data_IF_651043171368
#
_entry.id   IF_651043171368
#
_cell.length_a   1.000
_cell.length_b   1.000
_cell.length_c   1.000
_cell.angle_alpha   90.00
_cell.angle_beta   90.00
_cell.angle_gamma   90.00
#
_symmetry.space_group_name_H-M   'P 1'
#
loop_
_entity.id
_entity.type
_entity.pdbx_description
1 polymer ?
#
# COMPACT_ATOMS: atom_id res chain seq x y z
N UNK A 1 -10.85 -1.05 5.45
CA UNK A 1 -12.05 -1.17 4.65
C UNK A 1 -12.64 -2.22 5.06
N UNK A 2 -11.61 -3.14 5.22
CA UNK A 2 -12.25 -4.56 5.48
C UNK A 2 -12.22 -5.12 3.43
N UNK A 3 -11.59 -5.05 2.62
CA UNK A 3 -11.07 -5.65 1.59
C UNK A 3 -9.39 -6.01 1.36
N UNK A 4 -9.68 -7.19 1.10
CA UNK A 4 -8.60 -8.13 0.98
C UNK A 4 -7.86 -7.62 -0.12
N UNK A 5 -6.17 -7.43 0.50
CA UNK A 5 -5.15 -6.87 -0.48
C UNK A 5 -5.36 -7.74 -1.64
N UNK A 6 -4.84 -9.03 -1.77
CA UNK A 6 -4.91 -10.17 -2.99
C UNK A 6 -6.34 -9.95 -3.63
N UNK A 7 -6.90 -8.69 -4.39
CA UNK A 7 -8.33 -9.09 -4.62
C UNK A 7 -8.59 -8.21 -6.09
N UNK A 8 -9.81 -8.84 -6.96
CA UNK A 8 -9.91 -7.45 -7.63
C UNK A 8 -10.93 -6.16 -7.30
N UNK A 9 -11.50 -6.60 -6.23
CA UNK A 9 -11.85 -4.90 -5.54
C UNK A 9 -10.60 -4.20 -4.86
N UNK A 10 -9.86 -4.80 -4.19
CA UNK A 10 -8.96 -4.00 -3.71
C UNK A 10 -8.23 -2.90 -5.20
N UNK A 11 -7.91 -3.39 -6.12
CA UNK A 11 -7.00 -3.18 -7.07
C UNK A 11 -7.93 -2.15 -7.54
N UNK A 12 -9.27 -2.11 -7.47
CA UNK A 12 -10.30 -1.40 -8.56
C UNK A 12 -10.25 -0.25 -7.15
N UNK A 13 -10.79 -0.24 -5.90
CA UNK A 13 -10.61 0.62 -4.82
C UNK A 13 -8.99 1.50 -4.84
N UNK A 14 -7.98 0.65 -5.23
CA UNK A 14 -6.84 1.68 -5.07
C UNK A 14 -6.50 2.40 -6.38
N UNK A 15 -7.03 2.01 -7.28
CA UNK A 15 -7.25 2.69 -8.90
C UNK A 15 -7.88 3.96 -8.56
N UNK A 16 -9.72 3.66 -7.89
CA UNK A 16 -10.52 5.03 -8.07
C UNK A 16 -10.08 5.94 -6.85
N UNK A 17 -9.59 5.68 -6.02
CA UNK A 17 -8.85 6.62 -4.85
C UNK A 17 -7.88 7.56 -5.36
N UNK A 18 -6.98 6.77 -5.97
CA UNK A 18 -5.99 7.26 -6.54
C UNK A 18 -6.25 8.58 -7.80
N UNK A 19 -6.94 7.79 -8.57
CA UNK A 19 -7.43 9.33 -9.87
C UNK A 19 -7.98 9.89 -9.09
N UNK A 20 -9.12 9.90 -8.39
CA UNK A 20 -10.07 10.68 -7.22
C UNK A 20 -9.02 11.93 -6.59
N UNK A 21 -8.03 11.60 -6.48
CA UNK A 21 -6.72 12.21 -5.31
C UNK A 21 -5.63 12.95 -6.07
N UNK A 22 -5.84 12.18 -7.76
CA UNK A 22 -4.94 13.05 -8.73
C UNK A 22 -5.75 14.36 -9.28
N UNK A 23 -7.10 13.85 -9.80
CA UNK A 23 -7.98 14.83 -10.35
C UNK A 23 -8.73 16.25 -9.41
N UNK A 24 -8.63 15.81 -8.19
CA UNK A 24 -8.62 17.15 -6.75
C UNK A 24 -7.19 18.08 -6.81
N UNK A 25 -5.85 16.82 -7.44
CA UNK A 25 -4.85 18.01 -7.05
C UNK A 25 -4.22 18.35 -7.50
N UNK A 26 -4.68 17.72 -9.09
CA UNK A 26 -4.65 18.96 -10.83
C UNK A 26 -5.78 19.73 -10.56
N UNK A 27 -6.61 19.64 -10.49
CA UNK A 27 -7.67 20.99 -10.49
C UNK A 27 -7.54 22.13 -9.00
N UNK A 28 -7.08 21.59 -7.91
CA UNK A 28 -6.43 22.47 -7.21
C UNK A 28 -4.74 23.44 -7.73
N UNK A 29 -4.33 23.00 -8.87
CA UNK A 29 -2.86 22.95 -9.32
C UNK A 29 -3.32 23.92 -10.60
N UNK A 30 -4.21 23.95 -10.99
CA UNK A 30 -4.93 24.78 -12.49
C UNK A 30 -5.24 25.99 -11.57
N UNK A 31 -6.23 25.94 -10.59
CA UNK A 31 -6.37 27.20 -10.18
C UNK A 31 -5.27 28.07 -9.62
N UNK A 32 -4.67 27.48 -8.95
CA UNK A 32 -3.11 27.94 -8.80
C UNK A 32 -2.73 28.94 -9.59
N UNK A 33 -2.78 27.72 -10.80
CA UNK A 33 -1.66 28.21 -12.03
C UNK A 33 -2.86 29.69 -12.63
N UNK A 34 -4.06 29.64 -12.13
CA UNK A 34 -4.37 30.91 -12.80
C UNK A 34 -4.77 32.09 -11.81
N UNK A 35 -4.08 32.10 -10.92
CA UNK A 35 -3.70 33.19 -9.79
C UNK A 35 -1.81 33.31 -9.69
N UNK A 36 -1.08 32.03 -9.91
CA UNK A 36 0.44 32.57 -9.66
C UNK A 36 1.02 32.42 -10.84
N UNK A 37 0.56 31.83 -12.27
CA UNK A 37 0.89 31.30 -13.45
C UNK A 37 1.41 30.08 -13.07
N UNK A 38 1.89 29.39 -14.40
CA UNK A 38 2.35 28.00 -14.69
C UNK A 38 3.75 27.73 -14.21
N UNK A 39 4.00 26.28 -14.04
CA UNK A 39 5.31 26.12 -13.29
C UNK A 39 6.80 26.66 -14.51
N UNK A 40 7.80 26.79 -13.75
CA UNK A 40 8.45 27.89 -15.26
C UNK A 40 9.03 27.50 -16.14
N UNK A 41 9.09 25.58 -16.19
CA UNK A 41 9.45 24.86 -17.48
C UNK A 41 7.74 24.61 -18.11
N UNK A 42 6.76 25.60 -17.97
CA UNK A 42 5.80 24.54 -19.05
C UNK A 42 5.38 25.18 -20.12
N UNK A 43 6.38 26.15 -20.85
CA UNK A 43 6.51 26.19 -22.35
C UNK A 43 7.25 24.94 -23.04
N UNK A 44 6.69 24.25 -24.12
CA UNK A 44 7.14 23.15 -24.70
C UNK A 44 7.12 22.00 -23.70
N UNK A 45 6.92 21.87 -22.76
CA UNK A 45 6.73 20.61 -21.88
C UNK A 45 5.51 20.02 -22.72
N UNK A 46 5.08 18.56 -21.94
CA UNK A 46 4.33 17.37 -22.83
C UNK A 46 2.81 18.19 -21.78
N UNK A 47 2.91 19.37 -20.98
CA UNK A 47 1.28 19.82 -20.68
C UNK A 47 0.84 21.16 -21.82
N UNK A 48 2.39 21.71 -22.26
CA UNK A 48 1.63 23.12 -23.16
C UNK A 48 1.49 22.13 -24.73
N UNK A 49 0.08 21.71 -24.71
CA UNK A 49 -0.42 21.11 -25.97
C UNK A 49 -2.07 22.39 -25.96
N UNK A 50 -2.42 21.99 -27.01
CA UNK A 50 -3.81 23.21 -27.25
C UNK A 50 -5.05 22.18 -26.36
N UNK A 51 -5.56 23.13 -25.85
CA UNK A 51 -6.79 22.98 -24.65
C UNK A 51 -5.93 21.62 -23.41
N UNK A 52 -4.71 21.62 -23.29
CA UNK A 52 -4.24 21.08 -22.12
C UNK A 52 -4.52 22.01 -20.90
N UNK A 53 -4.15 20.67 -19.97
CA UNK A 53 -4.19 21.56 -18.32
C UNK A 53 -3.20 22.87 -18.11
N UNK A 54 -3.14 23.77 -17.72
CA UNK A 54 -2.13 24.80 -17.52
C UNK A 54 -2.14 24.81 -15.81
N UNK A 55 -0.86 23.90 -15.47
CA UNK A 55 -0.73 23.44 -13.90
C UNK A 55 0.41 24.69 -13.47
N UNK A 56 0.16 25.25 -11.86
CA UNK A 56 1.20 25.33 -11.32
C UNK A 56 2.49 24.39 -11.18
N UNK A 57 2.01 23.28 -10.67
CA UNK A 57 3.30 22.34 -10.29
C UNK A 57 3.68 21.28 -11.43
N UNK A 58 4.22 20.73 -11.99
CA UNK A 58 4.80 19.89 -13.10
C UNK A 58 4.37 18.32 -12.33
N UNK A 59 4.03 18.03 -10.93
CA UNK A 59 3.98 16.87 -10.64
C UNK A 59 2.77 17.80 -9.27
N UNK A 60 1.97 16.32 -8.90
CA UNK A 60 1.59 17.02 -7.84
C UNK A 60 1.03 16.22 -6.99
N UNK A 61 1.34 14.42 -7.47
CA UNK A 61 1.02 12.81 -6.71
C UNK A 61 2.14 12.18 -6.34
N UNK A 62 3.00 11.57 -5.45
CA UNK A 62 3.41 10.48 -5.22
C UNK A 62 3.22 9.27 -4.57
N UNK A 63 3.42 8.16 -4.33
CA UNK A 63 3.19 7.38 -2.93
C UNK A 63 5.02 7.17 -3.14
N UNK A 64 5.16 7.90 -1.63
CA UNK A 64 6.27 7.29 -1.18
C UNK A 64 6.93 6.12 -0.03
N UNK A 65 7.52 6.05 0.24
CA UNK A 65 7.85 5.21 1.10
C UNK A 65 6.98 4.87 2.46
N UNK A 66 7.04 6.73 3.05
CA UNK A 66 6.06 6.61 4.77
C UNK A 66 6.32 5.89 5.61
N UNK A 67 8.09 5.53 5.81
CA UNK A 67 7.80 4.69 6.74
C UNK A 67 7.60 4.99 8.54
N UNK A 68 7.99 6.42 8.92
CA UNK A 68 7.94 6.95 9.98
C UNK A 68 6.15 7.75 10.14
N UNK A 69 5.84 7.88 9.02
CA UNK A 69 4.80 8.41 9.06
C UNK A 69 3.19 7.61 9.36
N UNK A 70 4.13 6.11 8.75
CA UNK A 70 2.66 4.99 9.30
C UNK A 70 2.93 4.55 10.42
N UNK A 71 3.85 4.54 11.19
CA UNK A 71 3.83 4.52 12.76
C UNK A 71 3.42 5.16 13.40
N UNK A 72 3.52 6.75 13.13
CA UNK A 72 2.77 7.93 13.69
C UNK A 72 0.95 7.84 13.90
N UNK A 73 0.72 7.59 12.70
CA UNK A 73 -0.36 7.12 12.15
C UNK A 73 -1.46 5.68 12.42
N UNK A 74 -0.54 4.92 12.95
CA UNK A 74 -0.60 3.54 13.15
C UNK A 74 -1.53 2.36 11.85
N UNK A 75 -0.68 2.63 11.18
CA UNK A 75 -1.45 2.13 9.44
C UNK A 75 0.27 1.66 8.97
N UNK A 76 -0.70 1.24 7.58
CA UNK A 76 0.86 0.48 6.57
C UNK A 76 1.25 1.58 6.35
N UNK A 77 2.44 1.13 6.10
CA UNK A 77 3.22 2.64 4.72
C UNK A 77 2.82 2.59 3.45
N UNK A 78 2.61 3.70 2.62
CA UNK A 78 1.98 3.64 1.42
C UNK A 78 1.01 3.21 1.20
N UNK A 79 1.53 2.54 0.01
CA UNK A 79 0.06 1.36 -0.58
C UNK A 79 0.68 -0.41 -0.15
N UNK A 80 1.79 -0.54 0.86
CA UNK A 80 2.53 -1.91 1.57
C UNK A 80 1.08 -2.68 2.16
N UNK A 81 0.89 -3.89 1.51
CA UNK A 81 0.29 -4.46 3.09
C UNK A 81 0.37 -4.74 4.05
N UNK A 82 -0.05 -5.16 5.15
CA UNK A 82 0.33 -5.78 6.34
C UNK A 82 1.59 -6.29 6.47
N UNK A 83 2.64 -5.68 6.70
CA UNK A 83 4.01 -6.55 6.89
C UNK A 83 3.54 -7.94 8.01
N UNK A 84 3.18 -7.77 9.04
CA UNK A 84 3.24 -8.91 10.23
C UNK A 84 1.29 -8.11 11.11
N UNK A 85 1.14 -9.27 11.36
CA UNK A 85 -0.19 -9.24 12.74
C UNK A 85 0.94 -8.61 13.71
N UNK A 86 1.80 -9.44 14.38
CA UNK A 86 2.63 -9.19 15.35
C UNK A 86 3.65 -8.26 15.11
N UNK A 87 4.71 -7.19 15.87
CA UNK A 87 5.81 -7.17 15.74
C UNK A 87 6.50 -6.51 16.90
N UNK A 88 8.05 -6.64 17.23
CA UNK A 88 8.56 -6.16 18.52
C UNK A 88 9.42 -4.97 18.31
N UNK A 89 8.06 -3.91 19.56
CA UNK A 89 8.49 -2.62 19.22
C UNK A 89 9.88 -2.66 20.50
N UNK A 90 11.24 -1.96 20.03
CA UNK A 90 12.51 -1.71 20.54
C UNK A 90 12.45 -0.45 21.29
N UNK A 91 12.26 -0.49 22.39
CA UNK A 91 12.52 1.07 23.07
C UNK A 91 13.15 1.04 23.86
N UNK A 92 13.92 2.40 24.65
CA UNK A 92 14.89 2.65 25.47
C UNK A 92 14.76 1.60 26.15
N UNK A 93 16.40 0.97 26.34
CA UNK A 93 17.09 0.25 27.25
C UNK A 93 16.99 -1.18 27.00
N UNK A 94 16.81 -1.62 25.50
CA UNK A 94 16.69 -3.10 25.22
C UNK A 94 15.50 -3.94 26.11
N UNK A 95 14.54 -2.86 25.92
CA UNK A 95 12.98 -3.65 26.24
C UNK A 95 12.59 -3.46 25.14
N UNK A 96 11.78 -5.16 24.69
CA UNK A 96 10.88 -5.62 23.81
C UNK A 96 9.60 -5.48 23.81
N UNK A 97 8.87 -5.09 23.46
CA UNK A 97 7.57 -4.92 23.74
C UNK A 97 6.99 -5.76 22.27
N UNK A 98 6.45 -6.99 22.37
CA UNK A 98 5.49 -7.53 21.58
C UNK A 98 4.09 -6.77 21.06
N UNK A 99 4.03 -6.20 20.11
CA UNK A 99 2.79 -5.70 19.67
C UNK A 99 1.87 -6.26 18.38
N UNK A 100 0.80 -6.17 18.77
CA UNK A 100 -0.29 -6.82 18.15
C UNK A 100 -0.69 -6.12 17.38
N UNK A 101 -1.50 -6.07 15.66
CA UNK A 101 -2.32 -5.07 15.39
C UNK A 101 -3.74 -4.44 16.17
N UNK A 102 -3.74 -3.16 15.99
CA UNK A 102 -4.77 -2.92 17.14
C UNK A 102 -5.92 -3.47 16.32
N UNK A 103 -5.95 -3.02 15.04
CA UNK A 103 -7.36 -3.60 14.30
C UNK A 103 -7.69 -4.97 14.25
N UNK A 104 -6.38 -6.07 13.98
CA UNK A 104 -6.95 -7.29 14.58
C UNK A 104 -7.36 -7.72 15.46
N UNK A 105 -7.29 -6.96 16.48
CA UNK A 105 -7.85 -7.31 18.15
C UNK A 105 -8.73 -6.97 18.51
N UNK A 106 -9.48 -5.34 17.55
CA UNK A 106 -10.61 -4.94 17.79
C UNK A 106 -11.39 -5.97 16.85
N UNK A 107 -11.12 -6.30 15.60
CA UNK A 107 -12.20 -7.27 15.38
C UNK A 107 -12.13 -9.24 15.73
N UNK A 108 -11.17 -9.13 16.29
CA UNK A 108 -11.29 -10.51 17.34
C UNK A 108 -12.27 -10.49 18.42
N UNK A 109 -12.03 -9.70 18.87
CA UNK A 109 -13.43 -9.16 20.39
C UNK A 109 -14.74 -8.98 19.37
N UNK A 110 -14.64 -7.89 18.73
CA UNK A 110 -16.18 -7.81 18.07
C UNK A 110 -16.67 -9.38 17.64
N UNK A 111 -15.54 -10.08 16.92
CA UNK A 111 -16.13 -11.34 16.27
C UNK A 111 -16.39 -12.22 17.42
N UNK A 112 -16.15 -12.61 18.34
CA UNK A 112 -16.12 -13.21 19.88
C UNK A 112 -15.03 -14.53 19.83
N UNK A 113 -13.82 -14.32 18.92
CA UNK A 113 -12.78 -15.44 18.94
C UNK A 113 -11.79 -15.13 19.50
N UNK A 114 -12.00 -13.67 20.44
CA UNK A 114 -10.52 -13.37 20.97
C UNK A 114 -10.23 -14.14 22.65
N UNK A 115 -8.87 -14.61 22.16
CA UNK A 115 -8.43 -15.36 23.60
C UNK A 115 -7.02 -15.18 23.40
N UNK A 116 -6.58 -15.41 24.37
CA UNK A 116 -4.55 -15.52 25.46
C UNK A 116 -3.88 -15.94 24.36
N UNK A 117 -4.67 -17.73 23.92
CA UNK A 117 -4.50 -18.23 22.89
C UNK A 117 -3.41 -17.88 22.00
N UNK A 118 -4.34 -17.59 21.26
CA UNK A 118 -4.42 -16.52 19.53
C UNK A 118 -3.14 -15.66 19.80
N UNK A 119 -3.66 -14.92 20.52
CA UNK A 119 -2.25 -13.68 21.08
C UNK A 119 -0.79 -14.00 21.47
N UNK A 120 -1.02 -15.28 22.07
CA UNK A 120 0.50 -15.78 22.11
C UNK A 120 1.15 -16.82 20.91
N UNK A 121 0.38 -17.31 20.37
CA UNK A 121 0.42 -17.91 18.89
C UNK A 121 1.07 -16.85 17.84
N UNK A 122 0.46 -15.19 17.44
CA UNK A 122 0.39 -14.87 16.83
C UNK A 122 1.88 -14.39 16.80
N UNK A 123 2.07 -13.43 18.38
CA UNK A 123 3.09 -13.31 19.25
C UNK A 123 4.67 -14.34 18.90
N UNK A 124 4.53 -15.80 18.98
CA UNK A 124 5.20 -16.53 18.62
C UNK A 124 5.66 -16.55 17.08
N UNK A 125 4.79 -15.80 15.95
CA UNK A 125 5.28 -15.64 14.86
C UNK A 125 4.28 -16.64 14.04
N UNK A 126 3.39 -17.49 14.26
CA UNK A 126 2.48 -18.02 13.41
C UNK A 126 1.66 -17.20 13.28
N UNK A 127 1.63 -17.70 11.83
CA UNK A 127 0.36 -17.18 10.59
C UNK A 127 -1.22 -17.31 10.70
N UNK A 128 -2.27 -16.71 10.87
CA UNK A 128 -3.11 -16.59 11.06
C UNK A 128 -3.93 -17.49 10.21
N UNK A 129 -3.43 -17.74 8.99
CA UNK A 129 -3.90 -18.74 8.07
C UNK A 129 -3.68 -19.79 8.16
N UNK A 130 -2.77 -20.63 9.50
CA UNK A 130 -2.83 -21.78 9.77
C UNK A 130 -4.05 -22.38 10.61
N UNK A 131 -4.43 -21.42 11.59
CA UNK A 131 -5.11 -21.46 13.00
C UNK A 131 -6.39 -21.85 12.61
N UNK A 132 -7.14 -23.03 13.16
CA UNK A 132 -8.31 -23.24 12.75
C UNK A 132 -9.53 -22.36 13.99
N UNK A 133 -8.88 -21.47 14.84
CA UNK A 133 -9.97 -20.57 15.65
C UNK A 133 -9.99 -19.43 15.18
N UNK A 134 -9.52 -18.95 14.00
CA UNK A 134 -9.60 -17.70 13.11
C UNK A 134 -10.60 -17.76 11.99
N UNK A 135 -11.72 -17.03 12.15
CA UNK A 135 -12.69 -16.99 11.11
C UNK A 135 -11.87 -16.91 9.27
N UNK A 136 -12.57 -17.94 8.63
CA UNK A 136 -11.92 -17.42 7.18
C UNK A 136 -11.82 -16.09 6.41
N UNK A 137 -13.15 -15.54 6.62
CA UNK A 137 -13.23 -14.32 5.77
C UNK A 137 -12.40 -13.42 6.78
N UNK A 138 -11.90 -12.96 7.88
CA UNK A 138 -11.22 -12.32 8.96
C UNK A 138 -9.36 -13.03 8.46
N UNK A 139 -9.15 -14.04 8.17
CA UNK A 139 -7.89 -14.83 7.35
C UNK A 139 -7.67 -13.90 6.14
N UNK A 140 -8.40 -13.89 5.61
CA UNK A 140 -8.73 -13.68 4.21
C UNK A 140 -8.96 -11.85 3.78
N UNK A 141 -8.80 -11.17 4.91
CA UNK A 141 -8.92 -9.69 5.62
C UNK A 141 -7.29 -9.45 5.91
N UNK A 142 -6.77 -9.83 6.72
CA UNK A 142 -5.69 -9.66 7.43
C UNK A 142 -4.31 -10.79 6.77
N UNK A 143 -4.34 -10.86 5.52
CA UNK A 143 -3.22 -11.51 4.78
C UNK A 143 -2.40 -10.76 5.10
N UNK A 144 -0.86 -11.16 5.09
CA UNK A 144 0.37 -10.22 5.80
C UNK A 144 0.56 -10.65 3.92
N UNK A 145 2.49 -9.89 4.05
CA UNK A 145 3.06 -9.30 3.08
C UNK A 145 3.33 -10.72 1.81
N UNK A 146 3.45 -11.64 3.20
CA UNK A 146 4.44 -13.02 2.92
C UNK A 146 3.74 -14.15 2.44
N UNK A 147 1.84 -13.72 2.88
CA UNK A 147 1.19 -15.04 2.25
C UNK A 147 0.11 -14.16 1.12
N UNK A 148 0.85 -12.91 0.46
CA UNK A 148 0.26 -12.31 -1.09
C UNK A 148 1.04 -12.99 -2.27
N UNK A 149 0.92 -13.14 -2.91
CA UNK A 149 1.77 -13.95 -4.22
C UNK A 149 2.22 -12.70 -4.81
N UNK A 150 3.73 -12.38 -5.43
CA UNK A 150 4.51 -11.17 -5.88
C UNK A 150 3.39 -10.73 -6.76
N UNK A 151 2.68 -11.18 -7.71
CA UNK A 151 1.89 -10.68 -8.73
C UNK A 151 0.95 -9.61 -8.57
N UNK A 152 -0.21 -9.85 -7.08
CA UNK A 152 -0.58 -9.08 -6.80
C UNK A 152 -0.21 -7.34 -6.23
N UNK A 153 1.34 -7.70 -5.54
CA UNK A 153 2.15 -6.59 -5.51
C UNK A 153 2.57 -5.92 -6.63
N UNK A 154 2.52 -6.65 -7.60
CA UNK A 154 2.87 -5.65 -9.24
C UNK A 154 1.48 -5.04 -9.00
N UNK A 155 0.37 -5.63 -9.51
CA UNK A 155 -0.53 -5.08 -9.80
C UNK A 155 -1.59 -4.16 -9.13
N UNK A 156 -1.07 -3.83 -7.74
CA UNK A 156 -1.66 -2.75 -6.99
C UNK A 156 -0.87 -1.68 -7.33
N UNK A 157 0.78 -2.10 -7.45
CA UNK A 157 1.53 -0.68 -7.69
C UNK A 157 0.92 -0.06 -8.88
N UNK A 158 0.66 -1.22 -10.10
CA UNK A 158 0.25 -0.64 -11.02
C UNK A 158 -1.09 0.20 -11.27
N UNK A 159 -2.23 -0.53 -10.50
CA UNK A 159 -3.13 0.66 -9.90
C UNK A 159 -3.12 1.96 -9.82
N UNK A 160 -1.84 1.75 -8.51
CA UNK A 160 -1.41 3.27 -8.07
C UNK A 160 -0.97 4.34 -9.14
N UNK A 161 0.04 3.74 -9.88
CA UNK A 161 0.85 3.65 -11.21
C UNK A 161 -0.21 4.64 -12.15
N UNK A 162 -1.23 4.06 -12.53
CA UNK A 162 -2.27 4.89 -13.42
C UNK A 162 -2.44 6.05 -13.37
N UNK A 163 -2.18 6.73 -12.20
CA UNK A 163 -2.82 7.96 -11.02
C UNK A 163 -1.85 8.31 -10.80
N UNK A 164 -0.90 8.22 -10.57
CA UNK A 164 0.21 9.24 -9.70
C UNK A 164 1.36 9.94 -11.06
N UNK A 165 1.37 11.16 -10.67
CA UNK A 165 2.29 11.89 -11.59
C UNK A 165 4.21 11.15 -11.64
N UNK A 166 4.53 10.79 -10.61
CA UNK A 166 5.43 10.57 -9.71
C UNK A 166 5.44 8.86 -9.69
N UNK A 167 6.51 7.91 -9.28
CA UNK A 167 6.88 6.58 -9.35
C UNK A 167 5.94 6.22 -7.88
N UNK A 168 5.94 5.16 -8.14
CA UNK A 168 5.44 4.45 -6.96
C UNK A 168 5.64 3.72 -5.96
N UNK A 169 6.59 3.80 -4.90
CA UNK A 169 6.97 3.20 -3.56
C UNK A 169 6.36 1.43 -3.71
N UNK A 170 6.61 0.71 -3.95
CA UNK A 170 6.11 -0.99 -3.78
C UNK A 170 7.50 -1.99 -3.69
N UNK A 171 7.43 -2.75 -2.35
CA UNK A 171 8.14 -3.72 -2.28
C UNK A 171 7.49 -4.95 -2.40
N UNK A 172 8.09 -5.30 -3.03
CA UNK A 172 7.97 -6.98 -3.74
C UNK A 172 8.25 -8.12 -2.86
N UNK A 173 7.92 -8.48 -1.85
CA UNK A 173 8.30 -9.49 -0.74
C UNK A 173 8.09 -11.23 -1.93
N UNK A 174 9.29 -12.21 -1.43
CA UNK A 174 9.31 -13.24 -2.33
C UNK A 174 9.44 -14.48 -1.04
N UNK A 175 8.88 -15.49 -0.92
CA UNK A 175 8.86 -16.35 -0.08
C UNK A 175 10.46 -17.25 -0.07
N UNK A 176 10.88 -17.94 0.98
CA UNK A 176 12.56 -18.40 1.43
C UNK A 176 12.47 -19.50 -0.08
N UNK A 177 13.34 -19.50 -0.88
CA UNK A 177 13.37 -20.56 -2.34
C UNK A 177 13.00 -19.76 -3.56
N UNK A 178 12.67 -18.56 -3.43
CA UNK A 178 12.49 -18.18 -4.52
C UNK A 178 13.27 -18.03 -6.01
N UNK A 179 12.62 -18.11 -6.63
CA UNK A 179 14.11 -18.43 -7.99
C UNK A 179 14.47 -17.07 -8.57
N UNK A 180 15.59 -17.19 -9.23
CA UNK A 180 15.61 -15.91 -10.62
C UNK A 180 14.88 -15.75 -11.42
N UNK A 181 13.94 -16.76 -11.77
CA UNK A 181 12.84 -16.79 -12.80
C UNK A 181 11.54 -16.46 -12.08
N UNK A 182 11.49 -16.28 -10.81
CA UNK A 182 10.48 -15.63 -9.94
C UNK A 182 10.24 -14.47 -10.08
N UNK A 183 11.90 -13.98 -9.81
CA UNK A 183 12.02 -12.22 -10.16
C UNK A 183 11.86 -11.80 -11.24
N UNK A 184 12.18 -12.29 -12.37
CA UNK A 184 12.44 -12.21 -13.51
C UNK A 184 10.86 -11.87 -14.28
N UNK A 185 9.91 -12.89 -13.21
CA UNK A 185 8.73 -12.56 -13.94
C UNK A 185 7.70 -11.69 -13.20
N UNK A 186 8.02 -11.39 -12.09
CA UNK A 186 7.73 -9.53 -11.33
C UNK A 186 8.25 -8.64 -12.30
N UNK A 187 9.58 -8.60 -12.51
CA UNK A 187 10.00 -7.43 -13.14
C UNK A 187 9.46 -7.21 -15.15
N UNK A 188 9.13 -8.55 -15.43
CA UNK A 188 8.55 -8.37 -16.71
C UNK A 188 7.17 -8.33 -16.90
N UNK A 189 6.45 -8.83 -15.72
CA UNK A 189 5.05 -8.10 -15.07
C UNK A 189 4.68 -6.19 -14.90
N UNK A 190 5.76 -6.06 -14.26
CA UNK A 190 5.80 -4.90 -13.92
C UNK A 190 6.14 -3.66 -15.05
N UNK A 191 7.15 -4.19 -16.26
CA UNK A 191 7.09 -3.40 -17.23
C UNK A 191 5.83 -3.70 -18.19
N UNK A 192 4.83 -4.92 -18.07
CA UNK A 192 3.47 -5.07 -18.95
C UNK A 192 2.86 -4.20 -18.17
N UNK A 193 2.67 -3.81 -16.82
CA UNK A 193 2.03 -2.93 -16.47
C UNK A 193 2.40 -1.07 -16.16
N UNK A 194 2.84 -1.09 -16.98
CA UNK A 194 3.46 0.29 -17.12
C UNK A 194 4.01 0.83 -15.63
N UNK A 195 4.69 0.20 -14.74
CA UNK A 195 5.17 0.50 -13.54
C UNK A 195 6.48 1.26 -13.73
N UNK A 196 6.74 2.46 -13.18
CA UNK A 196 8.27 2.59 -13.24
C UNK A 196 8.98 2.76 -12.50
#
# INVERSE_FOLDING_TARGET
LGIPYDSEEALRTGEELMRFIRERGWAASEDLARERGVFPNFPGSRYDLPGGSRLRNATVTTVAPTGTLSLIADCSSGIEPLFALSFTRHVLGDVELPEISSHFLEVARQRGFFNDAIVMRITAGESIQRMTDVPDDVKRVFVTTFDIAPEWHVRMQAAFQRHTDNAVSKTINFPPGATRDDVRKAFLLAYREGVE
#
